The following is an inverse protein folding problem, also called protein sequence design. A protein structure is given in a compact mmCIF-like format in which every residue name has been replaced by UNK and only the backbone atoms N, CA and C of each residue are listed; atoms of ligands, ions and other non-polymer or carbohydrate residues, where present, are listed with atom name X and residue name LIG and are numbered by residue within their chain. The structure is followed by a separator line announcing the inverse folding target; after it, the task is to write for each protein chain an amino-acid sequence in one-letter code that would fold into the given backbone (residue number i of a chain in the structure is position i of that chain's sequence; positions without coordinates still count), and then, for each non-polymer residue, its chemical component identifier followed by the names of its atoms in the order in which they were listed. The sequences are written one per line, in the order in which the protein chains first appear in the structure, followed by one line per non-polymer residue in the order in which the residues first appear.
data_IF_190012044604
#
_entry.id   IF_190012044604
#
_cell.length_a   1.000
_cell.length_b   1.000
_cell.length_c   1.000
_cell.angle_alpha   90.00
_cell.angle_beta   90.00
_cell.angle_gamma   90.00
#
_symmetry.space_group_name_H-M   'P 1'
#
loop_
_entity.id
_entity.type
_entity.pdbx_description
1 polymer ?
#
# COMPACT_ATOMS: atom_id res chain seq x y z
N UNK A 1 2.13 -6.55 19.78
CA UNK A 1 1.21 -5.95 20.47
C UNK A 1 1.76 -4.30 20.44
N UNK A 2 0.64 -3.71 20.81
CA UNK A 2 1.20 -1.83 20.87
C UNK A 2 2.00 -1.53 22.34
N UNK A 3 3.28 -1.16 22.03
CA UNK A 3 3.95 -0.90 22.90
C UNK A 3 5.42 -1.74 22.39
N UNK A 4 5.12 -3.17 22.23
CA UNK A 4 6.15 -4.21 21.40
C UNK A 4 6.73 -4.16 20.31
N UNK A 5 5.57 -3.91 19.39
CA UNK A 5 5.24 -3.95 17.75
C UNK A 5 5.28 -2.64 17.37
N UNK A 6 4.37 -1.92 17.77
CA UNK A 6 4.39 -0.63 17.58
C UNK A 6 3.86 0.30 18.46
N UNK A 7 3.91 2.05 18.01
CA UNK A 7 3.53 3.12 19.08
C UNK A 7 2.77 3.61 18.16
N UNK A 8 2.42 4.88 19.18
CA UNK A 8 1.64 6.17 18.43
C UNK A 8 2.17 6.75 17.60
N UNK A 9 3.48 6.95 17.40
CA UNK A 9 4.39 7.90 16.47
C UNK A 9 4.62 6.80 15.04
N UNK A 10 4.40 5.71 15.14
CA UNK A 10 4.35 4.43 13.88
C UNK A 10 3.21 4.85 12.69
N UNK A 11 4.04 5.11 11.77
CA UNK A 11 2.98 5.18 10.51
C UNK A 11 2.10 4.07 10.15
N UNK A 12 1.06 3.64 10.27
CA UNK A 12 0.13 2.69 9.58
C UNK A 12 0.11 2.95 8.38
N UNK A 13 0.28 1.73 7.60
CA UNK A 13 -0.35 1.70 6.14
C UNK A 13 -1.03 0.69 5.51
N UNK A 14 -1.64 0.93 4.68
CA UNK A 14 -1.60 -0.56 3.79
C UNK A 14 -0.57 -1.46 3.59
N UNK A 15 -1.03 -2.57 4.05
CA UNK A 15 0.00 -4.11 3.41
C UNK A 15 -0.58 -3.96 2.24
N UNK A 16 0.24 -4.08 1.40
CA UNK A 16 -0.16 -4.37 -0.06
C UNK A 16 0.69 -5.25 -0.15
N UNK A 17 0.25 -6.15 -1.55
CA UNK A 17 1.28 -7.16 -2.18
C UNK A 17 1.27 -7.26 -3.58
N UNK A 18 1.97 -8.08 -4.51
CA UNK A 18 2.09 -8.27 -5.83
C UNK A 18 0.25 -8.36 -6.14
N UNK A 19 0.01 -9.34 -5.93
CA UNK A 19 -1.45 -9.70 -5.98
C UNK A 19 -2.86 -9.02 -5.83
N UNK A 20 -2.18 -7.93 -4.28
CA UNK A 20 -3.36 -6.89 -4.68
C UNK A 20 -3.30 -5.79 -6.09
N UNK A 21 -1.82 -5.07 -5.95
CA UNK A 21 -1.40 -4.37 -7.12
C UNK A 21 -2.16 -4.84 -8.66
N UNK A 22 -1.93 -6.10 -8.86
CA UNK A 22 -2.42 -6.80 -10.24
C UNK A 22 -4.10 -6.96 -9.96
N UNK A 23 -4.56 -7.37 -9.02
CA UNK A 23 -6.07 -6.80 -8.94
C UNK A 23 -6.47 -5.66 -8.89
N UNK A 24 -5.70 -4.32 -8.54
CA UNK A 24 -6.52 -3.26 -8.33
C UNK A 24 -5.95 -2.55 -10.28
N UNK A 25 -5.14 -3.12 -10.66
CA UNK A 25 -4.96 -3.02 -11.89
C UNK A 25 -5.89 -3.27 -13.13
N UNK A 26 -5.97 -4.72 -12.66
CA UNK A 26 -7.36 -5.25 -13.29
C UNK A 26 -8.75 -4.86 -13.42
N UNK A 27 -9.54 -4.71 -12.25
CA UNK A 27 -10.81 -4.41 -11.69
C UNK A 27 -10.97 -2.89 -11.53
N UNK A 28 -10.21 -2.02 -10.99
CA UNK A 28 -10.36 -0.72 -9.96
C UNK A 28 -9.65 0.11 -10.92
N UNK A 29 -8.96 -0.07 -11.70
CA UNK A 29 -8.74 0.92 -12.74
C UNK A 29 -9.13 2.44 -13.32
N UNK A 30 -10.53 2.38 -13.07
CA UNK A 30 -11.35 3.61 -13.66
C UNK A 30 -11.41 4.25 -11.80
N UNK A 31 -11.47 3.09 -10.58
CA UNK A 31 -11.95 3.78 -9.30
C UNK A 31 -10.49 4.76 -8.95
N UNK A 32 -9.41 4.23 -9.31
CA UNK A 32 -8.77 4.94 -8.61
C UNK A 32 -8.17 6.26 -9.79
N UNK A 33 -8.04 6.82 -8.09
CA UNK A 33 -7.16 8.52 -8.84
C UNK A 33 -6.06 8.26 -9.14
N UNK A 34 -5.30 9.31 -9.46
CA UNK A 34 -3.52 9.72 -9.81
C UNK A 34 -2.90 9.52 -7.96
N UNK A 35 -3.64 10.07 -7.45
CA UNK A 35 -3.09 10.01 -5.99
C UNK A 35 -3.12 8.41 -5.66
N UNK A 36 -3.91 8.13 -5.61
CA UNK A 36 -3.66 6.46 -5.24
C UNK A 36 -2.84 5.65 -5.98
N UNK A 37 -2.54 6.06 -7.33
CA UNK A 37 -1.51 5.35 -8.03
C UNK A 37 -0.13 5.74 -7.36
N UNK A 38 -0.04 7.01 -7.03
CA UNK A 38 0.97 7.88 -6.41
C UNK A 38 1.24 6.84 -5.40
N UNK A 39 1.00 7.10 -4.13
CA UNK A 39 0.86 6.01 -2.93
C UNK A 39 1.12 4.51 -3.34
N UNK A 40 0.24 4.60 -4.08
CA UNK A 40 0.47 2.68 -4.65
C UNK A 40 2.34 2.23 -4.96
N UNK A 41 2.94 3.54 -5.61
CA UNK A 41 4.61 3.48 -6.33
C UNK A 41 4.88 3.44 -5.00
N UNK A 42 5.01 4.20 -4.13
CA UNK A 42 5.63 4.66 -2.55
C UNK A 42 5.49 3.72 -1.76
N UNK A 43 3.91 2.97 -1.76
CA UNK A 43 4.13 2.04 -0.37
C UNK A 43 4.94 0.81 -1.27
N UNK A 44 4.87 0.09 -2.68
CA UNK A 44 5.54 -0.89 -2.96
C UNK A 44 7.32 -0.36 -3.20
N UNK A 45 7.67 0.85 -2.81
CA UNK A 45 9.16 0.92 -2.50
C UNK A 45 9.20 0.42 -1.35
N UNK A 46 8.45 0.96 -0.13
CA UNK A 46 8.30 0.57 1.00
C UNK A 46 8.66 -0.78 1.63
N UNK A 47 7.48 -1.56 0.43
CA UNK A 47 7.68 -3.08 0.89
C UNK A 47 8.41 -4.06 0.09
N UNK A 48 9.48 -3.45 -0.59
CA UNK A 48 10.26 -4.05 -1.52
C UNK A 48 9.39 -5.05 -2.70
N UNK A 49 8.61 -4.85 -2.85
CA UNK A 49 7.81 -5.45 -4.03
C UNK A 49 8.66 -5.33 -4.94
N UNK A 50 8.92 -6.49 -5.81
CA UNK A 50 9.62 -6.52 -7.00
C UNK A 50 8.05 -6.44 -8.34
#
# INVERSE_FOLDING_TARGET
MFGRHFTEQDMLVSRISRETIDVCKQYFREDLQKADWQLMVELKKVFEIL
#
